data_IF_626034119759
#
_entry.id   IF_626034119759
#
_cell.length_a   1.000
_cell.length_b   1.000
_cell.length_c   1.000
_cell.angle_alpha   90.00
_cell.angle_beta   90.00
_cell.angle_gamma   90.00
#
_symmetry.space_group_name_H-M   'P 1'
#
loop_
_entity.id
_entity.type
_entity.pdbx_description
1 polymer ?
#
# COMPACT_ATOMS: atom_id res chain seq x y z
N UNK A 1 35.24 -40.45 60.72
CA UNK A 1 35.41 -39.09 60.04
C UNK A 1 35.10 -38.93 58.35
N UNK A 2 34.64 -38.80 58.04
CA UNK A 2 33.92 -37.40 56.69
C UNK A 2 32.65 -37.15 56.33
N UNK A 3 32.02 -36.25 56.53
CA UNK A 3 30.71 -36.26 56.14
C UNK A 3 30.60 -36.09 54.71
N UNK A 4 29.21 -36.62 53.95
CA UNK A 4 29.27 -36.41 52.90
C UNK A 4 27.97 -34.93 53.00
N UNK A 5 27.95 -34.43 52.58
CA UNK A 5 27.23 -33.11 51.89
C UNK A 5 26.08 -33.35 50.90
N UNK A 6 24.41 -33.71 50.96
CA UNK A 6 24.05 -33.71 50.16
C UNK A 6 23.45 -32.05 49.98
N UNK A 7 23.55 -31.88 48.35
CA UNK A 7 23.36 -30.26 48.34
C UNK A 7 21.64 -30.87 47.36
N UNK A 8 20.59 -30.23 48.09
CA UNK A 8 19.60 -30.33 47.14
C UNK A 8 19.64 -29.10 46.48
N UNK A 9 19.22 -29.06 44.77
CA UNK A 9 18.71 -27.88 43.70
C UNK A 9 17.75 -28.02 43.60
N UNK A 10 17.27 -26.42 44.49
CA UNK A 10 15.72 -26.54 44.16
C UNK A 10 15.55 -25.95 42.57
N UNK A 11 14.49 -26.21 42.66
CA UNK A 11 14.08 -26.10 40.67
C UNK A 11 12.75 -25.30 41.14
N UNK A 12 13.57 -23.75 40.72
CA UNK A 12 12.58 -22.66 41.14
C UNK A 12 11.90 -22.56 39.59
N UNK A 13 10.54 -23.27 39.36
CA UNK A 13 10.13 -22.32 38.53
C UNK A 13 9.51 -21.02 38.39
N UNK A 14 10.10 -19.89 37.20
CA UNK A 14 9.49 -19.28 36.80
C UNK A 14 8.07 -19.10 36.22
N UNK A 15 7.39 -19.23 36.55
CA UNK A 15 5.89 -18.88 35.92
C UNK A 15 5.71 -17.42 35.46
N UNK A 16 6.50 -16.92 34.17
CA UNK A 16 6.66 -15.95 33.42
C UNK A 16 5.10 -15.82 32.85
N UNK A 17 4.50 -14.58 33.44
CA UNK A 17 3.28 -14.26 32.57
C UNK A 17 3.50 -13.21 31.69
N UNK A 18 2.92 -14.18 30.64
CA UNK A 18 2.79 -13.40 28.82
C UNK A 18 1.90 -11.75 29.32
N UNK A 19 2.98 -10.99 29.64
CA UNK A 19 2.08 -9.67 29.68
C UNK A 19 1.52 -9.48 27.99
N UNK A 20 0.55 -9.93 27.45
CA UNK A 20 0.10 -9.50 25.85
C UNK A 20 -0.31 -8.23 25.86
N UNK A 21 0.66 -7.66 25.07
CA UNK A 21 0.27 -6.29 24.82
C UNK A 21 -1.12 -6.10 24.10
N UNK A 22 -1.86 -5.56 25.46
CA UNK A 22 -3.35 -5.11 24.82
C UNK A 22 -3.25 -4.14 23.39
N UNK A 23 -4.29 -4.74 22.76
CA UNK A 23 -4.36 -4.03 21.19
C UNK A 23 -4.28 -2.44 21.35
N UNK A 24 -4.08 -1.60 20.47
CA UNK A 24 -4.09 -0.25 20.33
C UNK A 24 -5.74 -0.07 20.11
N UNK A 25 -6.08 1.10 21.28
CA UNK A 25 -7.72 1.36 21.06
C UNK A 25 -7.60 1.92 19.80
N UNK A 26 -8.26 1.19 18.81
CA UNK A 26 -9.05 1.93 17.98
C UNK A 26 -9.35 3.09 17.90
N UNK A 27 -8.62 4.31 17.45
CA UNK A 27 -9.09 5.68 17.78
C UNK A 27 -10.38 5.95 17.17
N UNK A 28 -11.58 6.15 17.44
CA UNK A 28 -12.77 6.51 16.84
C UNK A 28 -12.28 8.39 16.01
N UNK A 29 -13.10 7.79 15.19
CA UNK A 29 -12.70 8.85 13.58
C UNK A 29 -13.24 10.06 14.22
N UNK A 30 -14.64 9.85 14.59
CA UNK A 30 -15.69 11.02 15.10
C UNK A 30 -14.53 12.39 15.35
N UNK A 31 -13.92 11.88 16.39
CA UNK A 31 -13.28 12.85 17.40
C UNK A 31 -12.23 13.91 16.18
N UNK A 32 -11.92 13.02 15.31
CA UNK A 32 -10.59 13.96 14.52
C UNK A 32 -11.09 14.59 13.52
N UNK A 33 -12.41 14.22 13.04
CA UNK A 33 -13.23 15.51 11.99
C UNK A 33 -13.69 16.37 13.05
N UNK A 34 -14.01 16.20 14.37
CA UNK A 34 -14.19 18.04 14.94
C UNK A 34 -12.80 18.87 14.66
N UNK A 35 -11.88 18.49 14.94
CA UNK A 35 -10.24 19.12 14.86
C UNK A 35 -10.54 19.77 13.55
N UNK A 36 -10.43 18.85 13.06
CA UNK A 36 -10.65 19.55 11.46
C UNK A 36 -11.43 20.79 10.70
N UNK A 37 -12.78 20.75 11.95
CA UNK A 37 -13.51 21.80 11.34
C UNK A 37 -13.18 23.44 12.08
N UNK A 38 -12.16 23.19 13.30
CA UNK A 38 -11.82 24.56 13.67
C UNK A 38 -10.54 25.33 12.86
N UNK A 39 -10.02 24.46 12.11
CA UNK A 39 -9.15 25.82 10.85
C UNK A 39 -9.68 26.34 10.61
N UNK A 40 -8.87 27.49 9.91
CA UNK A 40 -9.48 28.87 9.04
C UNK A 40 -9.54 27.94 7.59
N UNK A 41 -10.47 28.53 7.09
CA UNK A 41 -10.53 28.45 5.83
C UNK A 41 -9.31 28.24 4.82
N UNK A 42 -9.39 27.49 3.80
CA UNK A 42 -8.14 27.42 2.85
C UNK A 42 -7.53 29.00 2.42
N UNK A 43 -7.07 29.38 2.21
CA UNK A 43 -6.55 30.36 1.47
C UNK A 43 -7.10 31.06 0.01
N UNK A 44 -7.56 29.80 -0.59
CA UNK A 44 -8.02 29.57 -2.23
C UNK A 44 -9.97 29.76 -1.16
N UNK A 45 -10.33 29.45 -0.17
CA UNK A 45 -11.71 29.65 0.16
C UNK A 45 -12.03 28.07 -0.22
N UNK A 46 -11.27 27.08 -0.59
CA UNK A 46 -11.29 25.94 -0.82
C UNK A 46 -11.71 24.96 0.23
N UNK A 47 -12.26 23.68 0.03
CA UNK A 47 -12.73 23.13 1.09
C UNK A 47 -11.25 22.20 1.46
N UNK A 48 -11.34 21.86 2.67
CA UNK A 48 -9.99 21.18 3.46
C UNK A 48 -10.53 19.43 3.17
N UNK A 49 -9.43 18.74 3.49
CA UNK A 49 -9.83 16.89 3.82
C UNK A 49 -9.85 16.74 5.16
N UNK A 50 -10.65 16.26 5.62
CA UNK A 50 -10.97 15.54 6.87
C UNK A 50 -10.18 15.28 7.74
N UNK A 51 -9.26 14.34 7.19
CA UNK A 51 -8.40 13.61 8.35
C UNK A 51 -7.26 14.83 8.09
N UNK A 52 -6.44 14.96 7.37
CA UNK A 52 -4.94 15.62 7.29
C UNK A 52 -5.70 16.85 7.62
N UNK A 53 -6.80 17.33 7.47
CA UNK A 53 -6.96 18.84 7.15
C UNK A 53 -6.37 19.56 6.41
N UNK A 54 -5.64 19.35 4.93
CA UNK A 54 -4.86 20.10 3.84
C UNK A 54 -5.93 20.61 3.47
N UNK A 55 -5.63 21.70 2.89
CA UNK A 55 -6.66 22.31 1.39
C UNK A 55 -5.98 21.42 -0.03
N UNK A 56 -7.25 20.78 -0.13
CA UNK A 56 -7.59 20.07 -1.22
C UNK A 56 -6.74 20.78 -3.02
N UNK A 57 -7.12 22.23 -3.02
CA UNK A 57 -6.35 22.94 -3.89
C UNK A 57 -4.73 22.73 -4.31
N UNK A 58 -4.31 22.45 -2.61
CA UNK A 58 -3.12 22.62 -2.34
C UNK A 58 -2.75 21.43 -2.46
N UNK A 59 -3.20 20.37 -2.26
CA UNK A 59 -2.28 18.75 -1.81
C UNK A 59 -1.91 18.21 -3.19
N UNK A 60 -2.25 18.61 -4.43
CA UNK A 60 -1.73 18.25 -5.68
C UNK A 60 0.05 18.65 -5.75
N UNK A 61 0.24 19.44 -4.45
CA UNK A 61 1.74 19.80 -4.37
C UNK A 61 2.24 18.95 -3.68
N UNK A 62 1.77 17.77 -3.60
CA UNK A 62 2.36 16.42 -2.38
C UNK A 62 2.65 15.43 -3.41
N UNK A 63 1.73 15.37 -4.90
CA UNK A 63 1.85 13.94 -5.67
C UNK A 63 2.67 14.30 -6.53
N UNK A 64 3.60 12.89 -7.20
CA UNK A 64 4.56 12.72 -7.68
C UNK A 64 3.70 13.06 -9.22
N UNK A 65 4.09 13.87 -10.14
CA UNK A 65 3.86 14.20 -11.53
C UNK A 65 3.12 12.80 -12.21
N UNK A 66 1.63 13.00 -12.20
CA UNK A 66 0.28 12.04 -12.61
C UNK A 66 0.92 11.83 -14.09
N UNK A 67 1.13 10.70 -14.76
CA UNK A 67 1.40 9.86 -16.01
C UNK A 67 -0.02 10.51 -16.78
N UNK A 68 -0.20 10.25 -17.95
CA UNK A 68 -1.40 10.66 -18.83
C UNK A 68 -2.98 10.14 -18.55
N UNK A 69 -2.70 9.29 -17.01
CA UNK A 69 -4.29 8.70 -16.63
C UNK A 69 -5.14 9.62 -16.67
N UNK A 70 -6.32 9.13 -17.94
CA UNK A 70 -7.48 9.88 -17.58
C UNK A 70 -8.39 9.42 -16.83
N UNK A 71 -9.29 10.07 -16.27
CA UNK A 71 -10.33 9.36 -15.85
C UNK A 71 -10.71 8.72 -17.16
N UNK A 72 -11.93 7.26 -16.13
CA UNK A 72 -12.81 6.90 -16.67
C UNK A 72 -13.93 7.12 -17.48
N UNK A 73 -14.27 7.23 -18.37
CA UNK A 73 -15.45 7.37 -19.42
C UNK A 73 -16.70 7.72 -18.24
N UNK A 74 -17.19 8.86 -18.08
CA UNK A 74 -18.29 9.76 -17.32
C UNK A 74 -17.96 10.03 -15.63
N UNK A 75 -16.20 9.99 -15.88
CA UNK A 75 -16.05 10.05 -14.28
C UNK A 75 -15.29 11.12 -14.62
N UNK A 76 -14.83 11.83 -13.55
CA UNK A 76 -13.65 12.78 -12.95
C UNK A 76 -12.95 12.83 -12.17
N UNK A 77 -11.84 12.92 -12.38
CA UNK A 77 -10.68 12.76 -10.86
C UNK A 77 -11.07 13.94 -10.02
N UNK A 78 -11.20 13.49 -8.53
CA UNK A 78 -11.07 14.37 -7.76
C UNK A 78 -10.44 14.07 -6.24
N UNK A 79 -9.31 14.96 -5.95
CA UNK A 79 -8.74 14.61 -4.35
C UNK A 79 -9.25 13.94 -3.37
N UNK A 80 -8.59 12.47 -2.89
CA UNK A 80 -9.15 12.05 -1.55
C UNK A 80 -7.81 11.52 -1.24
N UNK A 81 -8.27 11.04 0.32
CA UNK A 81 -7.50 10.78 1.26
C UNK A 81 -8.19 9.56 1.82
N UNK A 82 -6.90 8.43 2.88
CA UNK A 82 -7.03 7.72 3.46
C UNK A 82 -5.76 7.82 4.55
N UNK A 83 -6.73 7.25 5.85
CA UNK A 83 -5.99 6.82 7.11
C UNK A 83 -4.63 6.38 7.00
N UNK A 84 -3.68 6.34 7.74
CA UNK A 84 -2.88 4.78 8.21
C UNK A 84 -2.30 5.10 9.73
N UNK A 85 -2.75 4.57 10.26
CA UNK A 85 -2.39 4.30 11.82
C UNK A 85 -3.56 5.09 12.49
N UNK A 86 -2.61 5.88 13.66
CA UNK A 86 -2.76 6.89 14.49
C UNK A 86 -3.13 8.36 14.32
N UNK A 87 -3.05 8.79 13.25
CA UNK A 87 -3.00 10.11 12.42
C UNK A 87 -1.87 10.86 12.04
N UNK A 88 -0.41 10.20 12.03
CA UNK A 88 0.35 10.83 11.99
C UNK A 88 0.83 10.52 10.56
N UNK A 89 0.09 9.70 9.60
CA UNK A 89 0.10 9.25 8.16
C UNK A 89 -0.86 9.24 7.35
N UNK A 90 -0.87 9.52 6.64
CA UNK A 90 -2.05 9.63 5.41
C UNK A 90 -1.26 8.74 4.29
N UNK A 91 -2.60 8.55 3.19
CA UNK A 91 -2.21 8.28 1.50
C UNK A 91 -3.59 9.75 0.89
N UNK A 92 -2.42 10.05 0.06
CA UNK A 92 -3.07 11.24 -0.92
C UNK A 92 -3.72 10.50 -2.21
N UNK A 93 -4.65 10.37 -2.81
CA UNK A 93 -4.51 9.85 -3.73
C UNK A 93 -5.37 10.67 -4.94
N UNK A 94 -5.69 10.70 -6.48
CA UNK A 94 -6.62 11.25 -7.30
C UNK A 94 -7.69 9.81 -7.31
N UNK A 95 -9.28 10.06 -7.08
CA UNK A 95 -9.98 9.20 -6.45
C UNK A 95 -11.34 9.16 -7.95
N UNK A 96 -11.90 8.73 -8.65
CA UNK A 96 -12.60 8.34 -9.75
C UNK A 96 -13.89 8.91 -8.91
N UNK A 97 -14.75 9.68 -9.55
CA UNK A 97 -15.80 10.46 -8.97
C UNK A 97 -17.16 9.95 -10.66
N UNK A 98 -18.05 9.00 -10.60
CA UNK A 98 -18.56 8.36 -11.44
C UNK A 98 -20.02 8.55 -10.96
N UNK A 99 -21.16 9.84 -11.41
CA UNK A 99 -22.44 9.92 -11.16
C UNK A 99 -22.62 10.10 -9.43
N UNK A 100 -21.69 10.87 -9.05
CA UNK A 100 -21.77 11.47 -7.88
C UNK A 100 -20.89 10.47 -6.61
N UNK A 101 -20.92 9.37 -7.07
CA UNK A 101 -19.94 8.67 -6.00
C UNK A 101 -18.51 8.79 -6.51
N UNK A 102 -17.68 8.70 -5.18
CA UNK A 102 -16.69 9.00 -4.78
C UNK A 102 -15.96 7.60 -4.46
N UNK A 103 -14.63 7.17 -5.17
CA UNK A 103 -14.00 6.58 -4.59
C UNK A 103 -13.38 6.68 -3.60
N UNK A 104 -13.71 6.06 -2.44
CA UNK A 104 -12.63 5.64 -1.25
C UNK A 104 -11.86 4.57 -0.90
N UNK A 105 -10.47 4.82 -0.11
CA UNK A 105 -10.05 3.72 -0.08
C UNK A 105 -9.54 3.73 1.90
N UNK A 106 -9.48 2.80 2.28
CA UNK A 106 -8.81 2.32 3.69
C UNK A 106 -7.38 1.83 3.49
N UNK A 107 -6.98 2.07 4.67
CA UNK A 107 -5.51 0.91 4.70
C UNK A 107 -5.62 0.21 6.16
N UNK A 108 -5.09 -1.17 6.54
CA UNK A 108 -5.62 -1.88 7.40
C UNK A 108 -4.19 -2.32 7.59
N UNK A 109 -3.40 -2.33 8.80
CA UNK A 109 -2.62 -2.55 9.15
C UNK A 109 -2.04 -3.90 9.73
N UNK A 110 -0.97 -4.63 8.95
CA UNK A 110 -0.50 -6.11 9.19
C UNK A 110 0.78 -6.17 10.11
N UNK A 111 1.54 -6.84 10.17
CA UNK A 111 2.62 -7.34 10.79
C UNK A 111 3.79 -7.05 9.38
N UNK A 112 4.41 -6.49 9.30
CA UNK A 112 5.38 -5.51 8.63
C UNK A 112 5.04 -5.55 6.79
N UNK A 113 3.33 -5.45 7.12
CA UNK A 113 2.91 -4.69 5.47
C UNK A 113 1.54 -4.64 5.85
N UNK A 114 0.68 -3.44 5.14
CA UNK A 114 -0.25 -3.02 5.34
C UNK A 114 -1.05 -3.81 3.55
N UNK A 115 -2.14 -3.50 4.19
CA UNK A 115 -3.51 -3.33 2.55
C UNK A 115 -3.79 -2.48 2.91
N UNK A 116 -4.47 -1.98 1.71
CA UNK A 116 -5.23 -0.53 0.81
C UNK A 116 -6.51 -1.57 0.14
N UNK A 117 -7.30 -0.81 0.54
CA UNK A 117 -8.75 -1.59 0.01
C UNK A 117 -9.78 -0.60 -0.56
N UNK A 118 -10.58 -0.84 -0.90
CA UNK A 118 -11.88 -0.11 -1.26
C UNK A 118 -12.62 -0.43 -0.10
N UNK A 119 -13.16 0.87 0.47
CA UNK A 119 -14.54 0.86 1.08
C UNK A 119 -15.06 0.98 0.26
N UNK A 120 -15.72 2.27 -0.75
CA UNK A 120 -16.33 2.51 -2.18
C UNK A 120 -15.76 2.43 -3.31
N UNK A 121 -16.17 1.72 -4.44
CA UNK A 121 -15.50 2.00 -6.03
C UNK A 121 -16.73 2.50 -6.30
N UNK A 122 -16.56 3.61 -7.28
CA UNK A 122 -17.60 4.18 -8.24
C UNK A 122 -17.78 3.88 -9.19
N UNK A 123 -16.38 3.17 -10.00
CA UNK A 123 -16.91 1.90 -11.29
C UNK A 123 -17.55 0.46 -10.57
N UNK A 124 -17.22 0.09 -9.65
CA UNK A 124 -17.51 -1.24 -9.38
C UNK A 124 -18.59 -1.59 -8.72
N UNK A 125 -18.54 -0.20 -7.90
CA UNK A 125 -19.86 -0.42 -6.58
C UNK A 125 -19.33 -1.17 -5.32
N UNK A 126 -20.66 -2.05 -4.88
CA UNK A 126 -20.32 -2.63 -3.29
C UNK A 126 -19.81 -4.32 -4.03
N UNK A 127 -19.48 -4.60 -5.42
CA UNK A 127 -18.75 -5.70 -5.77
C UNK A 127 -17.32 -5.49 -5.68
N UNK A 128 -16.64 -4.78 -5.09
CA UNK A 128 -15.20 -4.13 -4.78
C UNK A 128 -14.87 -3.91 -3.88
N UNK A 129 -15.94 -3.83 -2.48
CA UNK A 129 -16.06 -3.57 -1.44
C UNK A 129 -14.84 -4.59 -0.64
N UNK A 130 -13.94 -4.20 0.40
CA UNK A 130 -12.61 -4.59 0.51
C UNK A 130 -11.86 -5.71 -0.41
N UNK A 131 -11.88 -5.42 -1.77
CA UNK A 131 -10.88 -5.52 -2.51
C UNK A 131 -9.83 -4.72 -2.02
N UNK A 132 -8.65 -5.69 -2.25
CA UNK A 132 -7.03 -5.29 -1.73
C UNK A 132 -6.36 -4.77 -3.02
N UNK A 133 -6.28 -3.83 -3.16
CA UNK A 133 -5.96 -3.15 -4.33
C UNK A 133 -4.16 -2.26 -4.23
N UNK A 134 -3.81 -2.41 -3.16
CA UNK A 134 -2.13 -2.32 -2.50
C UNK A 134 -2.03 -3.12 -1.89
N UNK A 135 -0.76 -3.51 -1.73
CA UNK A 135 0.15 -3.77 -0.58
C UNK A 135 1.40 -2.66 -0.40
N UNK A 136 1.52 -2.34 0.97
CA UNK A 136 2.89 -1.95 1.16
C UNK A 136 3.55 -3.36 1.89
N UNK A 137 4.60 -2.86 1.80
CA UNK A 137 5.90 -3.44 2.77
C UNK A 137 7.13 -2.76 3.05
N UNK A 138 7.19 -3.12 4.69
CA UNK A 138 8.24 -2.16 4.56
C UNK A 138 9.26 -2.50 4.04
N UNK A 139 9.99 -0.93 3.49
CA UNK A 139 11.31 -1.32 2.79
C UNK A 139 12.92 -1.20 3.73
N UNK A 140 13.45 -2.04 3.59
CA UNK A 140 14.89 -1.69 3.98
C UNK A 140 15.60 -0.94 3.17
N UNK A 141 16.55 0.28 3.86
CA UNK A 141 16.98 1.09 2.77
C UNK A 141 18.72 0.25 2.62
N UNK A 142 18.85 -0.76 3.27
CA UNK A 142 19.86 -1.69 2.37
C UNK A 142 19.95 -2.43 1.92
N UNK A 143 18.68 -2.67 1.36
CA UNK A 143 17.95 -3.86 1.01
C UNK A 143 16.03 -3.53 0.23
N UNK A 144 16.33 -2.43 -0.80
CA UNK A 144 15.04 -1.80 -0.78
C UNK A 144 14.40 -2.60 -1.52
N UNK A 145 14.17 -4.19 -2.37
CA UNK A 145 13.37 -4.95 -2.89
C UNK A 145 13.48 -6.20 -2.08
N UNK A 146 13.53 -6.05 -0.68
CA UNK A 146 13.81 -7.57 -0.04
C UNK A 146 12.84 -8.42 -0.04
N UNK A 147 11.79 -7.84 -0.20
CA UNK A 147 10.24 -8.71 0.12
C UNK A 147 10.00 -8.93 -1.73
N UNK A 148 10.07 -8.38 -2.57
CA UNK A 148 10.28 -8.92 -3.89
C UNK A 148 11.13 -10.18 -4.40
N UNK A 149 12.60 -10.00 -3.48
CA UNK A 149 13.56 -11.25 -3.42
C UNK A 149 13.46 -11.99 -3.09
N UNK A 150 12.26 -11.96 -2.00
CA UNK A 150 12.09 -13.27 -0.68
C UNK A 150 10.91 -13.91 -1.63
N UNK A 151 10.08 -13.04 -2.36
CA UNK A 151 8.97 -13.57 -3.39
C UNK A 151 9.93 -14.39 -4.31
N UNK A 152 10.53 -14.04 -4.76
CA UNK A 152 11.00 -14.22 -6.59
C UNK A 152 11.85 -15.46 -6.20
N UNK A 153 12.53 -15.63 -4.88
CA UNK A 153 13.18 -16.31 -3.96
C UNK A 153 12.48 -18.12 -4.11
N UNK A 154 11.36 -17.59 -3.50
CA UNK A 154 10.03 -18.80 -3.17
C UNK A 154 9.26 -19.18 -4.55
N UNK A 155 8.86 -18.31 -5.78
CA UNK A 155 8.72 -18.34 -6.53
C UNK A 155 9.61 -19.79 -7.49
N UNK A 156 11.18 -18.78 -7.85
CA UNK A 156 12.01 -20.31 -8.21
C UNK A 156 12.54 -21.75 -7.42
N UNK A 157 12.54 -21.86 -6.24
CA UNK A 157 12.18 -22.80 -5.31
C UNK A 157 11.09 -23.86 -5.88
N UNK A 158 10.26 -23.42 -6.05
CA UNK A 158 8.44 -23.85 -5.63
C UNK A 158 7.95 -24.12 -7.27
N UNK A 159 8.36 -23.15 -8.19
CA UNK A 159 7.67 -22.82 -9.85
C UNK A 159 7.95 -24.04 -10.75
N UNK A 160 7.66 -23.99 -11.73
CA UNK A 160 8.04 -24.71 -13.00
C UNK A 160 8.65 -24.18 -14.21
N UNK A 161 8.96 -22.39 -13.69
CA UNK A 161 9.33 -21.51 -14.33
C UNK A 161 10.96 -20.71 -13.18
N UNK A 162 11.66 -20.85 -14.25
CA UNK A 162 12.67 -19.54 -13.82
C UNK A 162 12.37 -17.71 -13.78
N UNK A 163 11.96 -17.20 -12.56
CA UNK A 163 11.76 -16.11 -12.92
C UNK A 163 12.53 -14.96 -12.65
N UNK A 164 12.53 -13.21 -12.69
CA UNK A 164 13.48 -12.58 -12.10
C UNK A 164 12.49 -11.49 -11.75
N UNK A 165 13.29 -9.97 -11.08
CA UNK A 165 12.84 -8.79 -10.99
C UNK A 165 13.06 -8.67 -12.30
N UNK A 166 12.65 -7.42 -12.81
CA UNK A 166 13.09 -6.64 -14.19
C UNK A 166 11.80 -5.48 -14.36
N UNK A 167 12.45 -4.26 -14.54
CA UNK A 167 11.59 -3.00 -15.02
C UNK A 167 10.16 -3.64 -15.97
N UNK A 168 9.31 -2.91 -15.52
CA UNK A 168 7.65 -3.80 -16.64
C UNK A 168 7.95 -2.72 -17.55
N UNK A 169 8.21 -1.97 -18.45
CA UNK A 169 8.49 -1.45 -19.89
C UNK A 169 7.15 -0.93 -20.18
N UNK A 170 5.76 -1.29 -19.37
CA UNK A 170 4.45 -1.15 -20.13
C UNK A 170 4.24 -0.19 -20.15
N UNK A 171 3.62 0.66 -21.31
CA UNK A 171 2.95 2.08 -21.60
C UNK A 171 2.51 2.13 -20.56
N UNK A 172 2.27 3.75 -20.36
CA UNK A 172 1.09 3.67 -19.12
C UNK A 172 1.61 3.43 -17.44
N UNK A 173 2.33 2.92 -17.33
CA UNK A 173 2.94 2.86 -16.36
C UNK A 173 3.97 3.51 -15.90
N UNK A 174 4.36 4.01 -14.84
CA UNK A 174 5.43 4.16 -13.89
C UNK A 174 6.71 3.82 -14.33
N UNK A 175 7.97 4.77 -14.66
CA UNK A 175 8.88 4.26 -15.44
C UNK A 175 10.03 3.28 -14.49
N UNK A 176 9.79 3.82 -12.87
CA UNK A 176 9.93 2.62 -12.02
C UNK A 176 9.52 1.48 -11.56
N UNK A 177 8.29 1.29 -12.50
CA UNK A 177 7.22 0.23 -12.60
C UNK A 177 8.35 -1.12 -12.36
N UNK A 178 7.96 -2.23 -11.57
CA UNK A 178 8.95 -3.49 -11.50
C UNK A 178 7.71 -4.56 -11.60
N UNK A 179 8.41 -5.62 -12.23
CA UNK A 179 7.64 -7.06 -12.20
C UNK A 179 8.54 -8.34 -11.76
N UNK A 180 7.96 -9.29 -11.42
CA UNK A 180 8.09 -10.77 -10.97
C UNK A 180 8.18 -11.26 -12.32
N UNK A 181 8.62 -11.42 -13.56
CA UNK A 181 8.28 -12.21 -14.24
C UNK A 181 9.39 -13.11 -14.95
N UNK A 182 8.65 -14.12 -15.74
CA UNK A 182 9.54 -15.47 -16.39
C UNK A 182 10.72 -14.75 -17.17
N UNK A 183 11.83 -15.10 -16.92
CA UNK A 183 13.24 -15.12 -17.28
C UNK A 183 12.68 -15.24 -19.19
N UNK A 184 13.49 -14.14 -19.77
CA UNK A 184 13.68 -14.06 -21.47
C UNK A 184 13.88 -15.29 -21.99
N UNK A 185 14.27 -16.11 -21.06
CA UNK A 185 14.69 -18.03 -21.71
C UNK A 185 13.03 -18.36 -21.86
N UNK A 186 12.74 -18.22 -20.08
CA UNK A 186 11.38 -19.02 -20.00
C UNK A 186 10.31 -18.38 -21.31
N UNK A 187 9.97 -17.22 -21.17
CA UNK A 187 9.11 -16.25 -21.78
C UNK A 187 9.40 -16.72 -23.67
N UNK A 188 10.27 -17.11 -23.92
CA UNK A 188 10.61 -17.25 -25.02
C UNK A 188 10.11 -18.52 -25.78
N UNK A 189 10.06 -19.68 -24.32
CA UNK A 189 9.44 -20.61 -24.72
C UNK A 189 8.08 -21.04 -24.28
N UNK A 190 7.15 -19.97 -23.60
CA UNK A 190 5.77 -19.82 -24.02
C UNK A 190 4.83 -19.54 -24.90
N UNK A 191 3.66 -19.76 -24.84
CA UNK A 191 3.08 -19.28 -25.93
C UNK A 191 2.97 -17.45 -26.10
N UNK A 192 2.84 -17.23 -27.11
CA UNK A 192 3.34 -15.96 -27.38
C UNK A 192 1.95 -15.00 -28.12
N UNK A 193 0.57 -16.57 -28.15
CA UNK A 193 -0.59 -15.41 -28.63
C UNK A 193 -1.50 -15.88 -27.53
N UNK A 194 -1.30 -16.01 -26.08
CA UNK A 194 -2.33 -15.87 -25.00
C UNK A 194 -1.45 -15.34 -24.34
N UNK A 195 -2.13 -14.39 -23.13
CA UNK A 195 -1.65 -14.01 -21.87
C UNK A 195 -0.91 -14.64 -20.71
N UNK A 196 0.16 -14.51 -20.42
CA UNK A 196 1.09 -14.54 -19.41
C UNK A 196 0.75 -14.58 -17.98
N UNK A 197 0.61 -15.62 -16.86
CA UNK A 197 0.25 -15.80 -16.04
C UNK A 197 1.36 -16.40 -15.07
N UNK A 198 2.32 -15.85 -14.55
CA UNK A 198 3.89 -16.56 -14.04
C UNK A 198 4.28 -15.69 -13.07
N UNK A 199 4.78 -16.86 -11.86
CA UNK A 199 5.49 -16.26 -10.90
C UNK A 199 4.69 -15.93 -9.62
N UNK A 200 3.87 -16.44 -9.28
CA UNK A 200 3.10 -16.85 -8.67
C UNK A 200 1.49 -15.21 -8.28
N UNK A 201 1.43 -15.17 -6.88
CA UNK A 201 0.21 -14.28 -7.03
C UNK A 201 0.63 -12.72 -7.02
N UNK A 202 1.95 -12.84 -6.64
CA UNK A 202 2.41 -11.28 -6.82
C UNK A 202 3.62 -11.21 -8.54
N UNK A 203 3.58 -12.52 -9.18
CA UNK A 203 4.11 -12.14 -10.42
C UNK A 203 3.62 -11.28 -11.62
N UNK A 204 4.01 -11.78 -12.70
CA UNK A 204 3.08 -11.30 -13.81
C UNK A 204 1.80 -12.13 -14.34
N UNK A 205 1.50 -10.90 -14.54
CA UNK A 205 0.26 -11.19 -15.11
C UNK A 205 -0.66 -10.48 -16.17
N UNK A 206 -0.47 -10.89 -16.62
CA UNK A 206 -0.82 -9.53 -18.57
C UNK A 206 -2.44 -9.52 -18.56
N UNK A 207 -3.00 -10.16 -18.31
CA UNK A 207 -4.64 -10.03 -17.84
C UNK A 207 -4.93 -8.96 -17.00
N UNK A 208 -3.63 -8.72 -16.02
CA UNK A 208 -4.16 -7.56 -14.76
C UNK A 208 -2.90 -6.18 -14.66
N UNK A 209 -3.41 -5.56 -14.19
CA UNK A 209 -2.61 -4.44 -14.64
C UNK A 209 -2.25 -4.43 -13.03
N UNK A 210 -0.84 -5.35 -12.77
CA UNK A 210 -0.08 -5.57 -11.55
C UNK A 210 1.61 -5.14 -11.64
N UNK A 211 1.83 -4.50 -10.38
CA UNK A 211 3.53 -4.16 -10.61
C UNK A 211 3.93 -3.68 -9.37
N UNK A 212 5.13 -3.83 -9.33
CA UNK A 212 6.02 -3.16 -7.88
C UNK A 212 6.32 -2.01 -8.26
N UNK A 213 6.51 -1.04 -7.13
CA UNK A 213 7.16 0.02 -7.18
C UNK A 213 8.21 0.35 -5.82
N UNK A 214 8.88 0.71 -5.54
CA UNK A 214 10.07 0.63 -4.24
C UNK A 214 9.94 2.73 -4.58
N UNK A 215 9.46 2.91 -3.20
CA UNK A 215 9.26 4.45 -2.83
C UNK A 215 9.05 4.91 -1.27
N UNK A 216 9.02 5.74 -0.80
CA UNK A 216 8.76 6.80 0.49
C UNK A 216 8.67 5.77 1.89
N UNK A 217 9.63 4.67 1.61
CA UNK A 217 10.30 3.68 2.71
C UNK A 217 9.49 2.41 2.48
N UNK A 218 8.82 2.07 1.53
CA UNK A 218 7.61 1.13 1.33
C UNK A 218 7.93 0.40 -0.45
N UNK A 219 7.92 -1.00 -0.11
CA UNK A 219 7.81 -1.70 -1.76
C UNK A 219 6.12 -1.88 -1.73
N UNK A 220 5.60 -1.10 -2.91
CA UNK A 220 4.56 -0.93 -2.90
C UNK A 220 4.08 -2.42 -4.30
N UNK A 221 3.15 -2.91 -3.80
CA UNK A 221 2.76 -4.02 -4.68
C UNK A 221 0.92 -3.51 -5.41
N UNK A 222 1.08 -3.08 -6.56
CA UNK A 222 -0.49 -2.61 -7.17
C UNK A 222 -0.88 -3.53 -7.71
N UNK A 223 -2.35 -4.00 -7.69
CA UNK A 223 -3.07 -5.14 -7.85
C UNK A 223 -4.12 -4.44 -8.60
N UNK A 224 -4.93 -3.66 -9.42
CA UNK A 224 -5.29 -3.14 -9.68
C UNK A 224 -6.73 -3.34 -10.58
N UNK A 225 -6.13 -4.95 -11.10
CA UNK A 225 -7.11 -5.61 -12.46
C UNK A 225 -7.07 -5.52 -13.51
N UNK A 226 -8.13 -5.99 -14.51
CA UNK A 226 -8.48 -5.82 -15.72
C UNK A 226 -8.76 -4.56 -16.80
N UNK A 227 -9.45 -3.92 -15.64
CA UNK A 227 -10.42 -2.92 -15.97
C UNK A 227 -10.04 -1.50 -15.82
N UNK A 228 -10.78 -0.26 -16.29
CA UNK A 228 -10.43 0.73 -15.70
C UNK A 228 -10.55 1.01 -14.21
N UNK A 229 -9.72 1.99 -13.80
CA UNK A 229 -9.44 1.96 -12.21
C UNK A 229 -9.83 2.78 -11.49
N UNK A 230 -10.16 2.66 -10.65
CA UNK A 230 -10.72 3.29 -9.74
C UNK A 230 -10.47 4.97 -8.96
N UNK A 231 -8.95 4.92 -9.05
CA UNK A 231 -8.29 5.90 -8.48
C UNK A 231 -7.16 5.86 -9.61
N UNK A 232 -5.88 6.99 -9.73
CA UNK A 232 -4.53 7.07 -10.43
C UNK A 232 -4.08 6.26 -9.60
N UNK A 233 -3.35 5.37 -10.17
CA UNK A 233 -2.10 4.99 -9.37
C UNK A 233 -0.84 5.69 -8.62
N UNK A 234 -0.43 6.88 -9.71
CA UNK A 234 0.71 7.25 -9.82
C UNK A 234 0.51 8.49 -8.88
N UNK A 235 -0.71 8.73 -8.10
CA UNK A 235 -0.75 9.51 -7.67
C UNK A 235 -0.64 9.44 -5.98
N UNK A 236 -0.71 7.81 -5.66
CA UNK A 236 -1.14 7.70 -4.42
C UNK A 236 0.57 8.12 -3.93
N UNK A 237 0.38 9.08 -2.70
CA UNK A 237 1.68 9.53 -2.18
C UNK A 237 1.27 9.19 -0.13
N UNK A 238 2.53 8.51 -0.02
CA UNK A 238 2.15 8.53 1.39
C UNK A 238 3.21 9.71 1.98
N UNK A 239 2.28 10.35 2.63
CA UNK A 239 2.36 11.64 3.81
C UNK A 239 2.56 11.36 4.94
N UNK A 240 3.68 12.06 5.71
CA UNK A 240 3.88 11.74 7.34
C UNK A 240 3.82 13.26 8.16
N UNK A 241 3.12 13.36 9.61
CA UNK A 241 3.55 14.89 9.75
C UNK A 241 4.53 14.80 10.16
N UNK A 242 5.06 16.27 10.36
CA UNK A 242 6.06 16.31 11.42
C UNK A 242 6.14 16.69 12.52
N UNK A 243 6.81 16.35 14.04
CA UNK A 243 7.05 16.69 15.21
C UNK A 243 5.89 18.26 15.30
N UNK A 244 6.06 19.28 14.47
CA UNK A 244 6.19 20.29 14.53
C UNK A 244 4.59 20.46 14.10
N UNK A 245 3.59 19.30 13.38
CA UNK A 245 2.39 19.43 12.85
C UNK A 245 2.13 19.18 11.27
N UNK A 246 3.13 19.33 10.66
CA UNK A 246 3.20 19.86 9.06
C UNK A 246 3.34 18.51 8.18
N UNK A 247 2.63 18.68 7.21
CA UNK A 247 2.62 17.11 6.44
C UNK A 247 3.60 17.42 5.03
N UNK A 248 3.87 16.22 4.98
CA UNK A 248 5.34 16.21 3.84
C UNK A 248 5.12 14.43 3.15
N UNK A 249 5.67 14.62 2.45
CA UNK A 249 5.97 13.66 1.45
C UNK A 249 6.90 12.02 2.67
N UNK A 250 6.45 11.39 2.63
CA UNK A 250 7.39 10.50 3.47
C UNK A 250 8.59 10.29 2.50
N UNK A 251 9.54 9.85 3.19
CA UNK A 251 10.92 9.83 2.56
C UNK A 251 11.19 8.13 2.53
#
# INVERSE_FOLDING_TARGET
MTLGLRAAFGLTVFLGACVQPEPAPIVDGTALLAEAAELPPCADDGPRFPITGLCIGRSVAYLEPSGDWQPPEGCTWAMNEAWIGDGTEALLYRAAVCNGVTTTLQVSGGAQSASVEYVTSALGGDVLEGQEVIRLFVSDPANPQWHMKDILRDANETGEVECEIRPAGIAGWPEGALVIAPTAEERAAMPQDEPVAACGDWGLDEDSAQYWEVRQGYEWFFHLGQDQVDFDPNTVTHIVRDAEGNWQVAE
#
